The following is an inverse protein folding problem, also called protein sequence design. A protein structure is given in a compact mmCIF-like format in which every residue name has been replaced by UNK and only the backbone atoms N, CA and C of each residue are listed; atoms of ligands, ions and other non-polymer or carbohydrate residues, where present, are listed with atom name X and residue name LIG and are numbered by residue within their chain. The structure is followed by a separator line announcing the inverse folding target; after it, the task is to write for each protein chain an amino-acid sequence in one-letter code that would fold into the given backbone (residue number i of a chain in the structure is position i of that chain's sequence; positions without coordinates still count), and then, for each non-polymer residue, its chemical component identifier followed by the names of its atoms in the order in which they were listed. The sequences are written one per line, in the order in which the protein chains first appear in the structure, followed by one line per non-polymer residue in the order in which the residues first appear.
data_IF_876449323669
#
_entry.id   IF_876449323669
#
_cell.length_a   1.000
_cell.length_b   1.000
_cell.length_c   1.000
_cell.angle_alpha   90.00
_cell.angle_beta   90.00
_cell.angle_gamma   90.00
#
_symmetry.space_group_name_H-M   'P 1'
#
loop_
_entity.id
_entity.type
_entity.pdbx_description
1 polymer ?
#
# COMPACT_ATOMS: atom_id res chain seq x y z
N UNK A 1 -1.76 5.23 1.28
CA UNK A 1 -2.80 6.19 1.22
C UNK A 1 -3.85 5.18 0.69
N UNK A 2 -5.01 5.75 1.72
CA UNK A 2 -6.71 5.08 1.09
C UNK A 2 -6.87 5.29 -0.49
N UNK A 3 -6.28 6.55 -1.40
CA UNK A 3 -6.63 6.66 -2.84
C UNK A 3 -5.23 6.52 -3.41
N UNK A 4 -4.35 6.57 -2.82
CA UNK A 4 -2.94 6.73 -3.48
C UNK A 4 -1.77 6.00 -2.77
N UNK A 5 -0.89 6.02 -3.18
CA UNK A 5 0.92 5.41 -2.73
C UNK A 5 1.67 6.77 -3.50
N UNK A 6 2.20 7.56 -2.29
CA UNK A 6 3.57 8.25 -3.15
C UNK A 6 4.46 7.35 -2.93
N UNK A 7 5.38 7.83 -3.89
CA UNK A 7 7.14 7.67 -3.86
C UNK A 7 7.60 9.00 -4.22
N UNK A 8 8.88 9.31 -3.01
CA UNK A 8 9.79 9.89 -3.11
C UNK A 8 10.91 9.71 -2.64
N UNK A 9 11.57 10.03 -3.23
CA UNK A 9 13.61 10.02 -3.46
C UNK A 9 13.95 11.02 -2.28
N UNK A 10 14.63 10.89 -1.24
CA UNK A 10 15.05 12.14 -0.56
C UNK A 10 16.57 12.20 -0.38
N UNK A 11 17.09 13.04 -0.98
CA UNK A 11 18.75 13.08 -0.95
C UNK A 11 19.55 14.46 -0.25
N UNK A 12 20.15 14.33 0.73
CA UNK A 12 20.94 15.33 0.85
C UNK A 12 19.64 16.47 1.40
N UNK A 13 18.95 16.03 2.08
CA UNK A 13 17.79 16.73 2.91
C UNK A 13 16.73 17.23 1.98
N UNK A 14 16.73 16.75 1.00
CA UNK A 14 15.69 17.59 -0.43
C UNK A 14 15.23 16.31 -1.25
N UNK A 15 13.79 16.67 -1.62
CA UNK A 15 13.09 15.58 -2.23
C UNK A 15 13.88 16.07 -3.89
N UNK A 16 14.37 15.25 -4.03
CA UNK A 16 14.87 15.01 -5.62
C UNK A 16 13.95 14.57 -6.41
N UNK A 17 12.76 13.56 -6.14
CA UNK A 17 11.85 12.81 -7.26
C UNK A 17 10.83 12.47 -5.88
N UNK A 18 9.73 12.92 -6.47
CA UNK A 18 8.21 12.58 -6.43
C UNK A 18 6.83 11.98 -7.06
N UNK A 19 6.48 11.06 -6.90
CA UNK A 19 5.29 10.85 -7.69
C UNK A 19 4.18 10.21 -6.97
N UNK A 20 3.03 10.37 -7.61
CA UNK A 20 1.44 9.89 -6.98
C UNK A 20 1.03 8.88 -8.02
N UNK A 21 0.65 7.52 -6.83
CA UNK A 21 -0.14 6.53 -8.51
C UNK A 21 -1.40 6.24 -7.56
N UNK A 22 -2.42 6.55 -8.42
CA UNK A 22 -3.77 6.24 -8.15
C UNK A 22 -4.30 5.14 -7.77
N UNK A 23 -3.12 3.99 -6.88
CA UNK A 23 -3.24 2.98 -5.82
C UNK A 23 -3.48 3.27 -4.66
N UNK A 24 -4.01 2.34 -4.17
CA UNK A 24 -4.67 2.65 -2.58
C UNK A 24 -5.36 2.16 -2.01
N UNK A 25 -5.67 1.80 -0.70
CA UNK A 25 -6.51 1.07 0.05
C UNK A 25 -8.18 0.66 0.09
N UNK A 26 -8.51 1.67 -1.26
CA UNK A 26 -9.78 2.01 -1.51
C UNK A 26 -9.73 0.97 -2.75
N UNK A 27 -8.76 1.32 -3.84
CA UNK A 27 -8.63 0.60 -4.97
C UNK A 27 -8.23 -1.03 -4.62
N UNK A 28 -7.72 -1.62 -3.64
CA UNK A 28 -7.48 -2.85 -3.26
C UNK A 28 -9.00 -3.56 -2.68
N UNK A 29 -9.74 -2.75 -2.22
CA UNK A 29 -11.12 -2.73 -1.47
C UNK A 29 -12.12 -3.37 -3.05
N UNK A 30 -11.80 -2.39 -3.61
CA UNK A 30 -12.71 -2.52 -5.35
C UNK A 30 -12.10 -3.37 -6.01
N UNK A 31 -10.51 -4.23 -5.96
CA UNK A 31 -10.60 -5.19 -6.56
C UNK A 31 -10.80 -6.23 -6.07
N UNK A 32 -11.05 -6.62 -4.93
CA UNK A 32 -11.45 -8.04 -3.84
C UNK A 32 -12.70 -7.62 -4.56
N UNK A 33 -13.55 -6.64 -4.24
CA UNK A 33 -15.33 -6.85 -4.89
C UNK A 33 -15.27 -7.46 -6.22
N UNK A 34 -14.62 -6.76 -7.17
CA UNK A 34 -14.71 -7.03 -8.59
C UNK A 34 -14.06 -8.46 -8.79
N UNK A 35 -12.93 -9.09 -8.11
CA UNK A 35 -12.70 -10.40 -8.47
C UNK A 35 -13.23 -11.51 -8.16
N UNK A 36 -14.21 -11.18 -6.37
CA UNK A 36 -15.04 -12.00 -5.99
C UNK A 36 -16.47 -12.18 -7.04
N UNK A 37 -16.89 -11.01 -7.42
CA UNK A 37 -17.97 -10.97 -8.30
C UNK A 37 -17.66 -11.87 -9.43
N UNK A 38 -16.80 -11.71 -10.19
CA UNK A 38 -16.32 -12.73 -11.22
C UNK A 38 -16.02 -14.01 -11.29
N UNK A 39 -15.65 -14.29 -9.87
CA UNK A 39 -15.03 -15.85 -9.87
C UNK A 39 -16.50 -16.26 -9.37
N UNK A 40 -17.20 -15.61 -7.76
CA UNK A 40 -17.89 -16.43 -7.55
C UNK A 40 -19.52 -16.12 -7.91
N UNK A 41 -19.85 -15.12 -8.57
CA UNK A 41 -20.38 -14.70 -8.42
C UNK A 41 -21.72 -14.16 -7.50
N UNK A 42 -20.52 -13.84 -6.40
CA UNK A 42 -21.03 -13.12 -4.96
C UNK A 42 -20.70 -11.55 -5.15
N UNK A 43 -21.18 -10.85 -4.66
CA UNK A 43 -21.11 -9.45 -4.41
C UNK A 43 -21.10 -8.96 -3.36
N UNK A 44 -19.86 -8.10 -2.70
CA UNK A 44 -19.97 -7.95 -1.60
C UNK A 44 -19.12 -6.19 -1.29
N UNK A 45 -20.02 -5.36 0.02
CA UNK A 45 -19.91 -4.05 -0.23
C UNK A 45 -18.03 -3.69 0.26
N UNK A 46 -17.92 -2.70 0.20
CA UNK A 46 -16.58 -2.09 0.07
C UNK A 46 -16.07 -1.94 1.78
N UNK A 47 -17.10 -2.38 2.99
CA UNK A 47 -16.51 -2.18 4.16
C UNK A 47 -16.71 -3.79 4.42
N UNK A 48 -17.32 -4.75 3.94
CA UNK A 48 -17.12 -6.51 3.88
C UNK A 48 -15.31 -6.45 3.29
N UNK A 49 -15.06 -6.16 1.69
CA UNK A 49 -13.99 -6.07 1.39
C UNK A 49 -12.71 -5.77 2.23
N UNK A 50 -13.32 -4.66 2.86
CA UNK A 50 -11.87 -4.21 3.85
C UNK A 50 -11.07 -4.82 5.12
N UNK A 51 -12.71 -5.70 5.70
CA UNK A 51 -12.67 -6.46 7.04
C UNK A 51 -12.14 -7.72 6.29
N UNK A 52 -12.48 -8.40 5.17
CA UNK A 52 -11.85 -9.31 4.60
C UNK A 52 -9.92 -9.06 4.02
N UNK A 53 -10.27 -8.08 3.65
CA UNK A 53 -8.49 -7.68 2.95
C UNK A 53 -7.31 -7.84 4.43
N UNK A 54 -8.47 -7.18 5.83
CA UNK A 54 -7.11 -7.21 6.99
C UNK A 54 -7.38 -8.37 7.40
N UNK A 55 -8.27 -9.30 7.37
CA UNK A 55 -8.34 -10.55 8.04
C UNK A 55 -7.61 -11.78 7.02
N UNK A 56 -7.21 -11.69 5.77
CA UNK A 56 -7.05 -12.34 5.04
C UNK A 56 -6.04 -12.71 4.52
N UNK A 57 -5.55 -11.40 4.05
CA UNK A 57 -4.07 -10.68 3.26
C UNK A 57 -3.02 -11.43 3.74
N UNK A 58 -2.11 -12.12 2.93
CA UNK A 58 -0.71 -11.88 3.50
C UNK A 58 0.06 -12.91 1.75
N UNK A 59 1.18 -12.35 1.64
CA UNK A 59 2.15 -12.19 0.99
C UNK A 59 2.86 -13.30 0.82
N UNK A 60 3.15 -13.96 1.99
CA UNK A 60 4.37 -14.77 2.82
C UNK A 60 4.02 -16.58 2.90
N UNK A 61 2.64 -16.50 2.74
CA UNK A 61 2.28 -17.54 3.09
C UNK A 61 0.75 -18.45 2.51
N UNK A 62 0.93 -19.65 2.04
CA UNK A 62 -0.05 -20.60 1.46
C UNK A 62 -1.40 -21.10 2.36
N UNK A 63 -0.96 -20.19 3.47
CA UNK A 63 -2.22 -20.18 4.70
C UNK A 63 -3.63 -20.17 3.78
N UNK A 64 -4.29 -21.66 3.80
CA UNK A 64 -5.76 -21.50 3.86
C UNK A 64 -6.53 -20.90 4.23
N UNK A 65 -6.73 -19.68 4.70
CA UNK A 65 -7.60 -19.19 5.13
C UNK A 65 -8.86 -18.53 4.59
N UNK A 66 -10.15 -18.83 5.08
CA UNK A 66 -11.29 -18.12 4.93
C UNK A 66 -12.15 -17.08 5.91
N UNK A 67 -13.12 -17.01 5.28
CA UNK A 67 -14.03 -16.50 6.37
C UNK A 67 -15.61 -16.11 5.59
N UNK A 68 -16.31 -16.64 6.10
CA UNK A 68 -17.74 -16.46 6.03
C UNK A 68 -18.52 -15.08 6.04
N UNK A 69 -18.89 -14.43 4.77
CA UNK A 69 -19.24 -12.95 4.52
C UNK A 69 -20.70 -12.87 4.28
N UNK A 70 -21.37 -11.75 4.53
CA UNK A 70 -22.60 -11.95 3.92
C UNK A 70 -22.59 -10.92 2.74
N UNK A 71 -23.24 -11.01 2.05
CA UNK A 71 -23.60 -10.41 0.46
C UNK A 71 -24.64 -10.28 -0.32
N UNK A 72 -24.53 -10.18 -1.73
CA UNK A 72 -25.76 -10.30 -2.60
C UNK A 72 -25.39 -11.48 -3.96
N UNK A 73 -26.39 -12.71 -3.77
CA UNK A 73 -25.91 -13.36 -5.20
C UNK A 73 -26.11 -12.14 -6.42
N UNK A 74 -25.49 -12.97 -7.28
CA UNK A 74 -24.85 -11.57 -8.83
C UNK A 74 -26.15 -12.53 -9.89
N UNK A 75 -26.86 -13.07 -9.96
CA UNK A 75 -27.55 -14.04 -10.51
C UNK A 75 -28.97 -13.37 -9.64
N UNK A 76 -29.17 -14.20 -9.11
CA UNK A 76 -31.01 -13.73 -8.48
C UNK A 76 -31.13 -12.03 -7.28
N UNK A 77 -30.10 -11.35 -6.75
CA UNK A 77 -30.13 -10.44 -6.45
C UNK A 77 -30.52 -10.72 -4.91
N UNK A 78 -30.98 -11.84 -4.44
CA UNK A 78 -30.76 -11.96 -3.24
C UNK A 78 -29.43 -12.16 -1.98
N UNK A 79 -29.80 -11.76 -0.57
CA UNK A 79 -28.81 -11.70 -0.16
C UNK A 79 -28.52 -13.47 0.80
N UNK A 80 -27.64 -13.37 0.57
CA UNK A 80 -26.67 -14.71 0.89
C UNK A 80 -25.66 -14.60 1.58
N UNK A 81 -24.99 -15.46 2.02
CA UNK A 81 -23.48 -15.52 2.82
C UNK A 81 -22.52 -16.45 1.56
N UNK A 82 -21.48 -16.17 1.98
CA UNK A 82 -20.68 -16.97 0.93
C UNK A 82 -19.26 -16.74 1.79
N UNK A 83 -18.14 -17.91 0.82
CA UNK A 83 -16.93 -17.66 1.44
C UNK A 83 -16.13 -17.03 0.74
N UNK A 84 -15.20 -16.40 1.08
CA UNK A 84 -14.24 -15.20 1.15
C UNK A 84 -12.77 -16.46 1.19
N UNK A 85 -12.15 -16.71 0.37
CA UNK A 85 -10.60 -17.21 0.58
C UNK A 85 -9.45 -16.11 0.40
N UNK A 86 -8.34 -16.04 1.80
CA UNK A 86 -6.77 -16.18 1.61
C UNK A 86 -6.51 -15.39 -0.24
N UNK A 87 -6.43 -17.18 -0.92
CA UNK A 87 -6.21 -16.71 -2.33
C UNK A 87 -6.27 -16.14 -3.28
N UNK A 88 -8.39 -15.67 -2.83
CA UNK A 88 -8.30 -14.72 -3.57
C UNK A 88 -8.54 -12.87 -3.43
N UNK A 89 -7.86 -13.19 -2.31
CA UNK A 89 -7.93 -11.63 -1.30
C UNK A 89 -6.44 -11.29 -2.06
N UNK A 90 -5.65 -12.31 -1.91
CA UNK A 90 -4.13 -12.25 -2.41
C UNK A 90 -4.12 -11.91 -3.66
N UNK A 91 -4.95 -12.79 -4.71
CA UNK A 91 -4.73 -12.42 -6.21
C UNK A 91 -5.03 -11.50 -6.84
N UNK A 92 -6.35 -10.70 -5.31
CA UNK A 92 -7.18 -9.77 -5.99
C UNK A 92 -6.09 -8.10 -5.69
N UNK A 93 -5.32 -8.47 -4.82
CA UNK A 93 -4.17 -7.61 -4.18
C UNK A 93 -3.08 -6.83 -5.30
N UNK A 94 -2.51 -8.44 -5.23
CA UNK A 94 -1.28 -8.53 -6.47
C UNK A 94 -0.94 -7.61 -7.81
N UNK A 95 -2.64 -7.27 -8.18
CA UNK A 95 -2.31 -6.72 -9.26
C UNK A 95 -2.36 -4.63 -9.00
N UNK A 96 -2.74 -4.85 -8.29
CA UNK A 96 -2.36 -3.01 -7.64
C UNK A 96 -0.83 -2.70 -6.95
N UNK A 97 -0.58 -3.93 -5.91
CA UNK A 97 0.92 -3.94 -5.47
C UNK A 97 2.19 -4.14 -7.19
N UNK A 98 1.92 -5.13 -7.83
CA UNK A 98 2.59 -4.92 -8.94
C UNK A 98 2.86 -3.73 -9.58
N UNK A 99 1.21 -3.08 -9.75
CA UNK A 99 1.63 -1.13 -10.31
C UNK A 99 2.57 -0.90 -9.64
N UNK A 100 2.50 -0.33 -8.02
CA UNK A 100 3.47 -0.06 -7.24
C UNK A 100 4.58 -0.25 -7.26
N UNK A 101 5.20 -1.67 -7.52
CA UNK A 101 6.60 -2.53 -7.61
C UNK A 101 7.00 -2.01 -8.79
N UNK A 102 6.58 -1.81 -10.44
CA UNK A 102 6.79 -1.24 -11.16
C UNK A 102 7.11 -0.03 -11.05
N UNK A 103 6.33 1.02 -10.82
CA UNK A 103 6.30 2.71 -10.51
C UNK A 103 7.93 2.76 -9.60
N UNK A 104 8.00 2.12 -8.78
CA UNK A 104 9.22 1.82 -7.70
C UNK A 104 10.34 1.93 -8.63
N UNK A 105 10.28 0.28 -9.58
CA UNK A 105 11.63 0.60 -10.17
C UNK A 105 11.77 1.82 -11.34
N UNK A 106 11.06 1.99 -11.77
CA UNK A 106 10.82 3.54 -12.79
C UNK A 106 11.35 4.26 -12.28
N UNK A 107 10.90 4.70 -10.79
CA UNK A 107 11.62 5.94 -10.06
C UNK A 107 13.54 5.58 -9.78
N UNK A 108 13.72 4.65 -9.47
CA UNK A 108 15.05 3.88 -9.10
C UNK A 108 15.53 4.00 -10.67
N UNK A 109 15.57 3.81 -11.58
CA UNK A 109 15.83 4.26 -13.10
C UNK A 109 16.03 5.18 -13.01
N UNK A 110 15.15 6.50 -13.01
CA UNK A 110 15.46 8.00 -12.98
C UNK A 110 16.17 8.46 -11.80
N UNK A 111 16.84 8.13 -10.96
CA UNK A 111 17.68 8.09 -9.75
C UNK A 111 19.12 8.32 -10.62
N UNK A 112 19.74 9.29 -9.88
CA UNK A 112 21.25 9.19 -10.31
C UNK A 112 21.96 8.24 -9.73
N UNK A 113 23.24 7.57 -10.05
CA UNK A 113 23.74 6.27 -10.18
C UNK A 113 23.81 6.05 -8.86
N UNK A 114 24.92 7.18 -8.13
CA UNK A 114 25.03 7.17 -6.76
C UNK A 114 24.05 6.67 -5.73
N UNK A 115 23.05 7.86 -6.01
CA UNK A 115 22.43 7.84 -5.42
C UNK A 115 21.28 6.47 -5.08
N UNK A 116 20.81 5.82 -6.47
CA UNK A 116 20.84 4.64 -6.58
C UNK A 116 21.41 3.17 -6.18
N UNK A 117 22.76 3.23 -6.13
CA UNK A 117 23.57 2.43 -4.99
C UNK A 117 23.39 2.90 -3.92
N UNK A 118 23.10 3.90 -3.13
CA UNK A 118 22.89 4.08 -1.90
C UNK A 118 21.68 3.40 -1.76
N UNK A 119 20.36 3.21 -2.25
CA UNK A 119 19.07 3.13 -2.22
C UNK A 119 19.26 1.66 -2.26
N UNK A 120 20.24 0.70 -3.14
CA UNK A 120 20.17 -0.44 -2.87
C UNK A 120 21.22 -1.17 -2.03
N UNK A 121 21.65 -0.67 -1.30
CA UNK A 121 22.56 -1.21 0.22
C UNK A 121 21.12 -0.82 0.99
N UNK A 122 21.05 0.65 1.20
CA UNK A 122 20.20 0.64 2.64
C UNK A 122 18.59 0.47 2.44
N UNK A 123 18.14 0.78 0.93
CA UNK A 123 16.68 -0.15 1.31
C UNK A 123 15.44 1.11 0.87
N UNK A 124 14.51 0.43 0.82
CA UNK A 124 13.17 1.34 0.81
C UNK A 124 12.40 1.40 1.96
N UNK A 125 11.84 2.25 2.76
CA UNK A 125 11.20 2.44 3.39
C UNK A 125 9.51 2.71 3.27
N UNK A 126 8.78 1.68 3.73
CA UNK A 126 7.36 1.47 3.30
C UNK A 126 6.52 1.89 4.49
N UNK A 127 5.08 2.88 4.42
CA UNK A 127 4.49 3.23 5.70
C UNK A 127 3.27 3.50 4.84
N UNK A 128 2.23 3.45 6.09
CA UNK A 128 1.03 3.28 4.88
C UNK A 128 0.10 2.38 5.97
N UNK A 129 -1.06 2.53 5.99
CA UNK A 129 -2.22 1.32 6.17
C UNK A 129 -1.89 0.18 5.91
N UNK A 130 -1.94 -0.13 4.53
CA UNK A 130 -1.75 -1.05 3.53
C UNK A 130 -0.57 -1.57 3.91
N UNK A 131 0.67 -1.21 4.57
CA UNK A 131 1.81 -1.84 4.88
C UNK A 131 1.91 -2.93 6.12
N UNK A 132 0.67 -3.07 6.49
CA UNK A 132 0.32 -3.71 7.87
C UNK A 132 -0.17 -5.13 6.72
N UNK A 133 -0.37 -5.11 5.60
CA UNK A 133 -0.24 -6.85 5.03
C UNK A 133 0.77 -7.35 5.33
N UNK A 134 0.74 -8.58 6.27
CA UNK A 134 1.87 -9.42 6.47
C UNK A 134 2.50 -9.82 5.39
N UNK A 135 3.68 -9.88 5.63
CA UNK A 135 5.17 -9.91 4.35
C UNK A 135 5.27 -9.47 2.71
N UNK A 136 4.27 -8.00 2.98
CA UNK A 136 4.29 -7.14 1.91
C UNK A 136 5.46 -7.01 1.47
N UNK A 137 6.48 -6.61 2.78
CA UNK A 137 8.22 -5.83 2.81
C UNK A 137 8.57 -6.99 1.82
N UNK A 138 8.37 -8.30 2.40
CA UNK A 138 9.39 -9.58 1.84
C UNK A 138 8.82 -9.73 0.20
N UNK A 139 7.97 -9.31 -0.32
CA UNK A 139 7.53 -9.42 -1.45
C UNK A 139 7.78 -8.15 -2.37
N UNK A 140 7.87 -7.52 -2.14
CA UNK A 140 8.47 -5.94 -2.51
C UNK A 140 10.03 -6.36 -2.69
N UNK A 141 10.25 -6.31 -1.57
CA UNK A 141 11.80 -6.53 -1.34
C UNK A 141 12.42 -7.89 -2.64
N UNK A 142 11.21 -8.75 -3.29
CA UNK A 142 12.04 -9.71 -3.56
C UNK A 142 11.74 -9.13 -5.26
N UNK A 143 10.48 -8.20 -5.61
CA UNK A 143 9.97 -7.52 -6.94
C UNK A 143 11.47 -6.46 -7.38
N UNK A 144 11.85 -5.84 -6.05
CA UNK A 144 12.72 -4.94 -6.49
C UNK A 144 14.43 -5.18 -6.26
N UNK A 145 14.60 -5.93 -5.66
CA UNK A 145 16.07 -6.68 -6.07
C UNK A 145 16.65 -5.80 -4.36
N UNK A 146 16.27 -4.99 -3.78
CA UNK A 146 16.67 -4.24 -2.90
C UNK A 146 15.79 -4.13 -1.59
N UNK A 147 16.30 -4.13 -0.01
CA UNK A 147 15.85 -4.03 1.13
C UNK A 147 14.37 -3.39 1.40
N UNK A 148 13.57 -3.80 1.76
CA UNK A 148 12.33 -3.12 1.84
C UNK A 148 12.01 -3.07 3.22
N UNK A 149 12.20 -2.37 4.16
CA UNK A 149 11.72 -1.86 5.44
C UNK A 149 10.24 -1.25 5.88
N UNK A 150 9.48 -1.91 7.07
CA UNK A 150 8.14 -1.48 7.10
C UNK A 150 8.73 -0.24 8.17
N UNK A 151 7.66 0.97 8.22
CA UNK A 151 7.90 1.70 9.30
C UNK A 151 7.02 1.03 10.47
N UNK A 152 7.90 1.39 12.19
CA UNK A 152 7.45 0.84 12.88
C UNK A 152 5.46 1.71 12.90
N UNK A 153 5.85 3.11 12.57
CA UNK A 153 4.46 3.89 12.84
C UNK A 153 3.05 3.76 11.92
N UNK A 154 3.52 2.90 10.99
CA UNK A 154 2.63 2.48 9.59
C UNK A 154 1.71 3.80 8.93
N UNK A 155 0.04 3.65 9.40
CA UNK A 155 -0.48 5.06 9.27
C UNK A 155 -0.34 6.32 9.85
N UNK A 156 0.32 5.95 11.21
CA UNK A 156 1.14 7.14 12.20
C UNK A 156 1.98 7.96 11.84
N UNK A 157 2.85 7.66 10.84
CA UNK A 157 4.29 8.33 10.49
C UNK A 157 3.98 9.61 9.88
N UNK A 158 2.73 10.36 9.49
CA UNK A 158 2.51 11.21 8.88
C UNK A 158 2.52 11.84 10.18
N UNK A 159 1.71 11.92 11.18
CA UNK A 159 1.51 12.38 12.31
C UNK A 159 2.97 12.61 13.64
N UNK A 160 3.85 11.35 13.51
CA UNK A 160 4.92 11.21 14.03
C UNK A 160 5.45 12.42 13.82
N UNK A 161 5.99 12.28 12.16
CA UNK A 161 6.33 12.74 11.63
C UNK A 161 6.22 14.40 11.73
N UNK A 162 5.15 15.09 11.76
CA UNK A 162 4.79 16.48 12.16
C UNK A 162 5.08 16.91 13.39
N UNK A 163 4.90 15.85 14.34
CA UNK A 163 5.02 15.87 15.92
C UNK A 163 7.20 16.01 15.92
N UNK A 164 8.02 15.64 15.17
CA UNK A 164 9.09 15.26 15.91
C UNK A 164 9.16 17.21 14.86
N UNK A 165 8.89 17.71 13.76
CA UNK A 165 9.62 19.01 13.19
C UNK A 165 8.84 19.90 14.08
N UNK A 166 7.64 20.20 15.16
CA UNK A 166 6.97 20.61 15.65
C UNK A 166 8.03 20.86 17.23
N UNK A 167 8.06 19.43 17.75
CA UNK A 167 9.31 19.49 18.83
C UNK A 167 11.02 20.03 19.03
N UNK A 168 11.56 19.70 17.64
CA UNK A 168 12.95 19.85 17.48
C UNK A 168 13.18 20.64 16.30
N UNK A 169 13.93 22.23 16.73
CA UNK A 169 14.15 23.30 16.20
C UNK A 169 15.01 22.76 14.88
N UNK A 170 16.09 21.61 15.36
CA UNK A 170 17.02 21.41 13.90
C UNK A 170 15.79 21.07 12.24
N UNK A 171 14.76 20.52 13.07
CA UNK A 171 13.62 19.53 11.52
C UNK A 171 13.32 20.82 11.09
N UNK A 172 12.91 22.39 11.42
CA UNK A 172 12.26 23.50 11.11
C UNK A 172 12.80 24.03 9.79
N UNK A 173 13.78 23.68 9.52
CA UNK A 173 13.85 23.44 7.94
C UNK A 173 13.26 22.32 6.56
N UNK A 174 12.83 21.87 7.27
CA UNK A 174 11.71 20.87 6.50
C UNK A 174 10.28 21.70 6.25
N UNK A 175 9.57 22.75 7.61
CA UNK A 175 8.49 23.38 7.26
C UNK A 175 8.91 24.14 6.13
N UNK A 176 7.28 24.73 5.95
CA UNK A 176 7.49 26.26 4.81
C UNK A 176 6.20 27.32 5.54
N UNK A 177 6.32 27.69 5.07
CA UNK A 177 5.56 28.71 5.16
C UNK A 177 4.17 28.77 3.94
N UNK A 178 3.45 28.91 3.76
CA UNK A 178 2.15 29.15 2.81
C UNK A 178 2.27 30.54 2.64
N UNK A 179 3.21 31.46 1.74
CA UNK A 179 2.75 32.54 1.20
C UNK A 179 1.67 32.99 0.58
N UNK A 180 0.15 33.56 2.09
CA UNK A 180 -0.55 34.05 1.33
C UNK A 180 -0.13 34.92 0.16
N UNK A 181 -0.22 34.47 -0.96
CA UNK A 181 -0.82 35.69 -1.92
C UNK A 181 -1.58 36.90 -1.57
N UNK A 182 -1.58 37.57 -1.15
CA UNK A 182 -2.55 38.94 -1.15
C UNK A 182 -3.25 38.90 -2.92
#
# INVERSE_FOLDING_TARGET
GAQCTEISVIANARVIFSRIIPVGGKQFNEAICNLNRRKNNFQIGLKTAKRVKIALADFGTDKKEARKVRGVDGASGLPMEGIITSSLVNEALLTGVNVIGREIKQALERTPPQIHDHIQKEGIYITGGSTRIPNIDRYLSRQLGCPVQLSQYYDLCTICGLKELITHDTLHRWAYTVNKKK
#
